data_IF_385321576476
#
_entry.id   IF_385321576476
#
_cell.length_a   1.000
_cell.length_b   1.000
_cell.length_c   1.000
_cell.angle_alpha   90.00
_cell.angle_beta   90.00
_cell.angle_gamma   90.00
#
_symmetry.space_group_name_H-M   'P 1'
#
loop_
_entity.id
_entity.type
_entity.pdbx_description
1 polymer ?
#
# COMPACT_ATOMS: atom_id res chain seq x y z
N UNK A 1 29.49 23.83 -2.62
CA UNK A 1 30.57 22.32 -2.83
C UNK A 1 28.86 21.73 -2.99
N UNK A 2 28.83 21.71 -4.35
CA UNK A 2 27.86 20.22 -4.68
C UNK A 2 29.00 19.85 -5.51
N UNK A 3 28.83 18.09 -4.84
CA UNK A 3 29.66 17.15 -5.52
C UNK A 3 28.62 16.16 -6.39
N UNK A 4 28.43 16.44 -7.46
CA UNK A 4 28.30 15.32 -8.66
C UNK A 4 27.86 13.90 -8.23
N UNK A 5 26.52 13.74 -7.99
CA UNK A 5 25.42 12.90 -7.93
C UNK A 5 25.63 12.15 -9.23
N UNK A 6 26.63 11.21 -9.52
CA UNK A 6 26.78 10.68 -11.10
C UNK A 6 25.62 10.00 -11.14
N UNK A 7 25.18 10.24 -12.65
CA UNK A 7 23.90 9.58 -13.24
C UNK A 7 24.48 8.33 -13.09
N UNK A 8 24.38 7.59 -12.47
CA UNK A 8 23.95 5.74 -12.75
C UNK A 8 22.80 5.54 -14.22
N UNK A 9 23.56 4.84 -14.97
CA UNK A 9 22.54 4.73 -15.96
C UNK A 9 21.31 3.86 -15.11
N UNK A 10 20.32 3.96 -15.16
CA UNK A 10 19.28 3.59 -14.75
C UNK A 10 18.65 2.79 -15.50
N UNK A 11 18.84 1.84 -16.38
CA UNK A 11 18.23 0.86 -17.38
C UNK A 11 17.88 -0.17 -16.09
N UNK A 12 17.04 -0.02 -16.47
CA UNK A 12 15.53 -0.82 -16.16
C UNK A 12 15.43 -1.40 -17.57
N UNK A 13 16.29 -1.85 -18.29
CA UNK A 13 15.98 -2.76 -19.40
C UNK A 13 15.72 -3.64 -18.82
N UNK A 14 14.50 -4.23 -18.56
CA UNK A 14 13.62 -5.61 -18.56
C UNK A 14 14.63 -6.11 -19.02
N UNK A 15 15.65 -7.15 -18.73
CA UNK A 15 16.43 -8.09 -19.45
C UNK A 15 15.39 -9.03 -18.42
N UNK A 16 14.89 -9.70 -19.69
CA UNK A 16 14.42 -10.78 -19.53
C UNK A 16 15.21 -11.84 -19.93
N UNK A 17 15.52 -12.35 -18.95
CA UNK A 17 16.84 -13.57 -18.81
C UNK A 17 16.87 -14.27 -19.60
N UNK A 18 16.20 -13.86 -21.01
CA UNK A 18 16.31 -14.91 -22.24
C UNK A 18 17.39 -16.12 -22.84
N UNK A 19 17.13 -16.85 -21.54
CA UNK A 19 18.10 -17.88 -21.08
C UNK A 19 17.99 -19.45 -22.09
N UNK A 20 17.64 -19.02 -23.49
CA UNK A 20 17.48 -19.93 -24.37
C UNK A 20 17.78 -19.50 -25.76
N UNK A 21 18.44 -20.73 -26.51
CA UNK A 21 18.70 -20.35 -28.09
C UNK A 21 17.74 -19.85 -28.99
N UNK A 22 16.26 -19.79 -28.51
CA UNK A 22 15.45 -19.57 -29.01
C UNK A 22 15.02 -18.29 -29.22
N UNK A 23 15.32 -17.68 -28.00
CA UNK A 23 14.36 -16.10 -27.99
C UNK A 23 12.94 -16.11 -26.60
N UNK A 24 12.50 -17.61 -26.16
CA UNK A 24 12.00 -18.00 -25.28
C UNK A 24 12.13 -18.46 -23.58
N UNK A 25 11.17 -18.01 -23.38
CA UNK A 25 11.62 -18.16 -21.69
C UNK A 25 11.48 -19.27 -21.05
N UNK A 26 11.82 -19.89 -20.59
CA UNK A 26 12.28 -21.41 -19.83
C UNK A 26 10.84 -21.63 -18.46
N UNK A 27 9.95 -21.84 -19.08
CA UNK A 27 8.73 -22.29 -17.94
C UNK A 27 9.30 -23.16 -16.96
N UNK A 28 10.07 -24.07 -16.98
CA UNK A 28 10.45 -25.36 -16.16
C UNK A 28 11.11 -24.84 -15.47
N UNK A 29 12.18 -23.88 -15.85
CA UNK A 29 13.13 -23.39 -15.09
C UNK A 29 12.54 -22.18 -13.75
N UNK A 30 11.87 -21.02 -14.43
CA UNK A 30 11.50 -20.24 -14.30
C UNK A 30 9.75 -20.09 -13.82
N UNK A 31 8.96 -20.96 -14.17
CA UNK A 31 7.69 -20.84 -13.94
C UNK A 31 6.78 -20.42 -14.40
N UNK A 32 5.57 -20.33 -14.30
CA UNK A 32 4.45 -19.90 -14.77
C UNK A 32 4.56 -18.57 -15.19
N UNK A 33 4.92 -17.35 -16.13
CA UNK A 33 4.12 -15.62 -15.70
C UNK A 33 3.49 -15.44 -15.35
N UNK A 34 3.81 -14.52 -14.36
CA UNK A 34 1.87 -13.91 -14.21
C UNK A 34 2.18 -12.67 -14.52
N UNK A 35 1.41 -11.80 -15.40
CA UNK A 35 1.67 -10.15 -15.85
C UNK A 35 1.65 -9.08 -14.65
N UNK A 36 1.12 -9.81 -13.65
CA UNK A 36 1.06 -9.11 -11.75
C UNK A 36 2.73 -9.15 -11.47
N UNK A 37 3.76 -10.20 -11.81
CA UNK A 37 4.73 -10.53 -11.27
C UNK A 37 5.85 -9.59 -12.22
N UNK A 38 5.75 -9.57 -13.30
CA UNK A 38 6.20 -8.36 -14.20
C UNK A 38 5.82 -6.94 -13.95
N UNK A 39 4.65 -6.89 -13.68
CA UNK A 39 4.22 -5.44 -13.43
C UNK A 39 4.42 -4.47 -12.01
N UNK A 40 4.84 -5.73 -10.95
CA UNK A 40 4.95 -5.13 -9.47
C UNK A 40 6.46 -3.87 -9.43
N UNK A 41 7.23 -3.96 -10.59
CA UNK A 41 8.08 -3.08 -10.45
C UNK A 41 7.83 -1.70 -9.97
N UNK A 42 7.72 -1.62 -8.66
CA UNK A 42 7.02 -0.66 -8.05
C UNK A 42 8.76 0.41 -7.82
N UNK A 43 8.58 1.48 -7.34
CA UNK A 43 9.79 1.91 -7.09
C UNK A 43 10.62 1.65 -5.82
N UNK A 44 11.90 1.18 -5.60
CA UNK A 44 12.31 0.43 -4.36
C UNK A 44 11.56 1.62 -2.79
N UNK A 45 11.24 2.38 -2.71
CA UNK A 45 10.64 3.55 -1.70
C UNK A 45 9.84 3.56 -1.63
N UNK A 46 8.66 2.91 -2.77
CA UNK A 46 7.25 3.02 -2.03
C UNK A 46 6.66 1.87 -1.18
N UNK A 47 7.40 1.14 -1.15
CA UNK A 47 7.29 0.04 0.64
C UNK A 47 7.98 1.43 1.81
N UNK A 48 8.42 1.90 1.79
CA UNK A 48 9.43 2.23 2.54
C UNK A 48 7.99 4.04 3.07
N UNK A 49 7.79 4.41 1.86
CA UNK A 49 7.40 5.72 2.24
C UNK A 49 5.61 5.44 2.48
N UNK A 50 4.92 4.19 2.01
CA UNK A 50 3.86 3.98 3.01
C UNK A 50 3.74 3.39 4.31
N UNK A 51 4.99 2.98 4.65
CA UNK A 51 5.18 2.70 6.17
C UNK A 51 5.46 3.86 7.09
N UNK A 52 5.82 4.75 6.19
CA UNK A 52 7.07 6.43 7.09
C UNK A 52 5.68 7.47 7.18
N UNK A 53 5.05 7.67 6.34
CA UNK A 53 3.58 8.47 5.80
C UNK A 53 3.16 8.79 6.88
N UNK A 54 2.46 8.15 7.63
CA UNK A 54 1.69 7.86 9.16
C UNK A 54 2.76 8.48 10.33
N UNK A 55 3.94 8.11 9.79
CA UNK A 55 5.00 8.32 11.24
C UNK A 55 4.87 9.52 11.26
N UNK A 56 5.17 10.37 10.02
CA UNK A 56 5.44 11.67 9.52
C UNK A 56 4.43 12.40 10.11
N UNK A 57 2.91 11.80 9.58
CA UNK A 57 1.90 12.91 10.00
C UNK A 57 1.42 12.94 11.74
N UNK A 58 1.60 11.83 12.22
CA UNK A 58 2.12 11.80 13.95
C UNK A 58 2.75 13.12 14.25
N UNK A 59 4.03 12.91 14.14
CA UNK A 59 5.11 13.85 13.93
C UNK A 59 4.60 14.85 14.04
N UNK A 60 4.27 15.28 12.69
CA UNK A 60 3.93 16.60 12.43
C UNK A 60 2.66 17.24 13.13
N UNK A 61 1.71 16.55 13.92
CA UNK A 61 0.24 16.86 14.83
C UNK A 61 1.46 16.94 16.34
N UNK A 62 2.17 16.51 16.55
CA UNK A 62 2.82 16.57 17.84
C UNK A 62 3.35 17.64 17.83
N UNK A 63 4.10 18.33 16.55
CA UNK A 63 4.77 19.78 16.36
C UNK A 63 4.07 20.56 16.10
N UNK A 64 3.26 20.44 15.69
CA UNK A 64 2.15 21.98 15.96
C UNK A 64 1.41 21.99 16.88
N UNK A 65 0.35 20.91 17.47
CA UNK A 65 -0.60 21.29 18.25
C UNK A 65 -0.37 20.67 19.54
N UNK A 66 0.82 19.95 19.51
CA UNK A 66 1.22 19.44 21.08
C UNK A 66 0.57 17.91 21.06
N UNK A 67 1.28 16.90 21.89
CA UNK A 67 0.78 15.80 22.56
C UNK A 67 -0.38 15.20 22.41
N UNK A 68 -1.53 15.99 23.09
CA UNK A 68 -2.59 15.67 22.58
C UNK A 68 -3.49 15.08 21.51
N UNK A 69 -2.91 16.24 20.19
CA UNK A 69 -3.36 15.91 19.13
C UNK A 69 -3.47 14.48 18.63
N UNK A 70 -1.90 13.97 18.56
CA UNK A 70 -1.52 13.13 17.74
C UNK A 70 -2.19 11.32 19.03
N UNK A 71 -2.34 11.74 20.08
CA UNK A 71 -2.91 11.06 21.41
C UNK A 71 -4.38 10.68 20.88
N UNK A 72 -5.32 11.66 20.45
CA UNK A 72 -6.63 11.64 20.33
C UNK A 72 -7.27 11.00 18.96
N UNK A 73 -5.66 11.09 18.16
CA UNK A 73 -6.18 11.00 16.60
C UNK A 73 -6.17 9.03 16.53
N UNK A 74 -5.09 8.58 17.48
CA UNK A 74 -4.61 7.20 17.93
C UNK A 74 -6.34 6.67 18.56
N UNK A 75 -6.32 7.17 19.36
CA UNK A 75 -7.56 6.57 20.41
C UNK A 75 -8.92 7.04 19.15
N UNK A 76 -9.26 7.71 18.97
CA UNK A 76 -9.95 7.89 18.07
C UNK A 76 -10.35 6.66 16.61
N UNK A 77 -9.43 6.38 15.93
CA UNK A 77 -8.77 5.33 15.05
C UNK A 77 -8.78 3.58 15.68
N UNK A 78 -7.95 3.73 17.00
CA UNK A 78 -8.48 2.29 17.91
C UNK A 78 -9.87 2.34 17.80
N UNK A 79 -11.00 3.55 18.71
CA UNK A 79 -12.11 2.86 18.72
C UNK A 79 -12.92 3.12 17.26
N UNK A 80 -12.76 2.90 16.73
CA UNK A 80 -13.27 3.22 15.22
C UNK A 80 -13.11 1.41 14.67
N UNK A 81 -11.96 1.26 14.71
CA UNK A 81 -11.38 0.17 14.17
C UNK A 81 -11.98 -1.28 14.90
N UNK A 82 -12.75 -1.30 15.99
CA UNK A 82 -13.39 -2.04 17.08
C UNK A 82 -14.83 -2.32 16.28
N UNK A 83 -14.80 -3.45 16.25
CA UNK A 83 -16.48 -3.77 15.51
C UNK A 83 -17.88 -3.64 16.07
N UNK A 84 -18.32 -3.02 15.79
CA UNK A 84 -19.54 -1.74 16.57
C UNK A 84 -21.07 -2.50 16.02
N UNK A 85 -20.58 -3.26 14.75
CA UNK A 85 -22.15 -3.54 14.66
C UNK A 85 -22.72 -5.33 15.12
N UNK A 86 -23.53 -5.67 14.71
CA UNK A 86 -23.74 -7.01 15.02
C UNK A 86 -23.20 -8.02 13.58
N UNK A 87 -22.42 -9.22 14.13
CA UNK A 87 -21.96 -10.02 13.12
C UNK A 87 -22.29 -10.71 12.03
N UNK A 88 -24.01 -10.25 11.90
CA UNK A 88 -24.40 -10.46 10.50
C UNK A 88 -24.99 -9.59 9.50
N UNK A 89 -24.14 -7.82 10.11
CA UNK A 89 -24.41 -6.86 9.43
C UNK A 89 -22.97 -6.63 8.36
N UNK A 90 -23.22 -6.45 7.04
CA UNK A 90 -21.79 -5.90 6.54
C UNK A 90 -21.31 -4.82 7.22
N UNK A 91 -20.15 -4.31 7.38
CA UNK A 91 -19.44 -3.00 8.16
C UNK A 91 -18.95 -2.29 6.58
N UNK A 92 -19.43 -1.20 6.36
CA UNK A 92 -17.98 -0.28 5.91
C UNK A 92 -16.99 0.35 6.54
N UNK A 93 -15.85 0.43 6.30
CA UNK A 93 -14.96 1.12 6.78
C UNK A 93 -14.87 2.80 6.75
N UNK A 94 -16.01 3.48 6.17
CA UNK A 94 -16.08 4.67 5.92
C UNK A 94 -15.45 5.76 6.93
N UNK A 95 -15.77 5.50 8.46
CA UNK A 95 -15.31 6.28 9.42
C UNK A 95 -13.71 6.23 9.82
N UNK A 96 -12.95 5.00 9.08
CA UNK A 96 -11.72 4.73 9.03
C UNK A 96 -11.52 5.56 8.28
N UNK A 97 -12.27 5.59 7.07
CA UNK A 97 -11.30 6.09 5.36
C UNK A 97 -11.20 7.42 5.54
N UNK A 98 -12.48 8.13 6.94
CA UNK A 98 -12.35 9.99 6.82
C UNK A 98 -11.05 10.26 7.75
N UNK A 99 -10.72 9.72 9.15
CA UNK A 99 -9.98 9.65 10.22
C UNK A 99 -8.75 9.43 8.82
N UNK A 100 -8.71 8.43 7.91
CA UNK A 100 -7.15 8.17 7.23
C UNK A 100 -6.71 9.38 6.64
N UNK A 101 -7.95 10.03 5.90
CA UNK A 101 -7.93 10.93 4.68
C UNK A 101 -8.35 10.39 3.82
N UNK A 102 -8.69 9.42 2.92
CA UNK A 102 -8.57 8.22 2.12
C UNK A 102 -9.78 9.01 1.45
N UNK A 103 -10.76 9.31 1.57
CA UNK A 103 -11.75 9.94 1.47
C UNK A 103 -11.59 10.51 0.50
N UNK A 104 -10.36 11.22 0.13
CA UNK A 104 -10.33 12.57 -0.44
C UNK A 104 -9.65 12.11 -2.03
N UNK A 105 -9.58 10.80 -1.86
CA UNK A 105 -8.69 10.47 -3.25
C UNK A 105 -9.14 9.02 -3.69
N UNK A 106 -9.69 8.82 -4.97
CA UNK A 106 -10.07 7.56 -5.62
C UNK A 106 -8.88 6.99 -6.15
N UNK A 107 -9.21 5.43 -5.60
CA UNK A 107 -7.72 4.85 -6.11
C UNK A 107 -8.47 3.83 -6.91
N UNK A 108 -8.21 3.07 -7.44
CA UNK A 108 -8.08 1.99 -8.71
C UNK A 108 -9.00 0.80 -8.19
N UNK A 109 -8.81 0.76 -7.10
CA UNK A 109 -9.47 -0.68 -5.73
C UNK A 109 -11.04 0.05 -5.92
N UNK A 110 -11.50 1.53 -5.64
CA UNK A 110 -12.58 1.91 -5.67
C UNK A 110 -13.61 1.77 -6.97
N UNK A 111 -13.31 1.66 -8.42
CA UNK A 111 -13.36 1.81 -9.02
C UNK A 111 -14.25 0.17 -9.63
N UNK A 112 -12.84 -0.02 -9.27
CA UNK A 112 -12.92 -1.52 -9.76
C UNK A 112 -14.09 -3.28 -8.68
N UNK A 113 -14.72 -2.52 -7.92
CA UNK A 113 -15.53 -2.88 -7.50
C UNK A 113 -14.72 -4.15 -6.28
N UNK A 114 -13.47 -3.79 -5.48
CA UNK A 114 -13.02 -4.48 -4.82
C UNK A 114 -13.16 -5.21 -3.38
N UNK A 115 -14.57 -3.87 -3.38
CA UNK A 115 -14.60 -4.45 -1.69
C UNK A 115 -16.03 -5.49 -1.74
N UNK A 116 -16.77 -5.54 -2.42
CA UNK A 116 -17.94 -6.53 -2.48
C UNK A 116 -17.61 -7.66 -2.23
N UNK A 117 -16.60 -8.76 -2.22
CA UNK A 117 -16.53 -9.89 -1.28
C UNK A 117 -15.97 -9.51 -0.01
N UNK A 118 -17.56 -10.41 0.64
CA UNK A 118 -17.43 -10.70 1.83
C UNK A 118 -16.38 -11.87 2.36
N UNK A 119 -14.97 -11.59 2.93
CA UNK A 119 -14.44 -12.72 3.15
C UNK A 119 -15.25 -12.42 4.93
N UNK A 120 -16.11 -13.59 4.70
CA UNK A 120 -16.89 -14.63 5.94
C UNK A 120 -15.95 -15.17 6.60
N UNK A 121 -14.89 -15.02 6.99
CA UNK A 121 -13.94 -16.14 7.87
C UNK A 121 -13.95 -15.36 9.08
N UNK A 122 -15.06 -16.09 10.01
CA UNK A 122 -14.64 -15.97 11.83
C UNK A 122 -13.02 -15.88 12.07
N UNK A 123 -12.43 -15.27 12.18
CA UNK A 123 -10.90 -15.58 12.63
C UNK A 123 -11.60 -15.66 14.40
N UNK A 124 -11.61 -16.86 14.90
CA UNK A 124 -11.88 -17.06 16.27
C UNK A 124 -10.43 -16.61 16.63
#
# INVERSE_FOLDING_TARGET
MFTDFSLAPNRNETKVEINGPYGVHDTLRQGFKSVRKEFTAGHPLEPVLSSTENKIKLSMMRNNYGLHMPLRHIMEQKIVGMPKRLPVLKSSSIAMDTLLGKDETIDVEDFMGGKIIGVFYTRC
#
